data_IF_709574385197
#
_entry.id   IF_709574385197
#
_cell.length_a   1.000
_cell.length_b   1.000
_cell.length_c   1.000
_cell.angle_alpha   90.00
_cell.angle_beta   90.00
_cell.angle_gamma   90.00
#
_symmetry.space_group_name_H-M   'P 1'
#
loop_
_entity.id
_entity.type
_entity.pdbx_description
1 polymer ?
#
# COMPACT_ATOMS: atom_id res chain seq x y z
N UNK A 1 5.09 11.53 10.23
CA UNK A 1 5.30 10.98 8.96
C UNK A 1 5.69 11.59 7.75
N UNK A 2 7.32 11.13 7.31
CA UNK A 2 8.22 11.81 6.63
C UNK A 2 7.52 10.76 4.83
N UNK A 3 7.35 9.75 5.01
CA UNK A 3 7.11 8.56 4.05
C UNK A 3 5.66 8.23 3.64
N UNK A 4 5.26 7.72 3.13
CA UNK A 4 3.82 7.05 2.94
C UNK A 4 3.97 6.26 1.95
N UNK A 5 3.90 5.15 2.34
CA UNK A 5 3.90 3.90 0.91
C UNK A 5 2.68 2.95 1.13
N UNK A 6 1.64 3.02 -0.22
CA UNK A 6 0.28 2.55 -0.82
C UNK A 6 0.80 1.59 -1.24
N UNK A 7 0.34 0.25 -1.29
CA UNK A 7 0.44 -0.90 -1.59
C UNK A 7 -1.09 -1.87 -2.00
N UNK A 8 -1.22 -2.28 -3.28
CA UNK A 8 -2.49 -3.05 -2.97
C UNK A 8 -1.89 -4.30 -2.78
N UNK A 9 -3.21 -5.21 -2.18
CA UNK A 9 -2.49 -6.72 -1.62
C UNK A 9 -2.09 -6.93 -3.52
N UNK A 10 -1.38 -8.46 -3.26
CA UNK A 10 -1.08 -9.04 -4.43
C UNK A 10 -2.22 -10.18 -4.99
N UNK A 11 -2.10 -10.62 -5.96
CA UNK A 11 -3.38 -11.55 -7.21
C UNK A 11 -4.05 -12.61 -6.08
N UNK A 12 -5.57 -12.20 -6.20
CA UNK A 12 -6.26 -13.25 -4.96
C UNK A 12 -6.89 -13.86 -5.92
N UNK A 13 -6.82 -15.05 -5.40
CA UNK A 13 -7.81 -16.45 -5.77
C UNK A 13 -9.76 -15.49 -5.95
N UNK A 14 -10.16 -15.93 -6.77
CA UNK A 14 -11.82 -15.44 -7.17
C UNK A 14 -12.39 -15.99 -6.76
N UNK A 15 -12.16 -16.91 -5.72
CA UNK A 15 -13.38 -17.71 -4.80
C UNK A 15 -12.49 -18.07 -3.37
N UNK A 16 -13.02 -17.23 -1.87
CA UNK A 16 -12.61 -18.11 -0.86
C UNK A 16 -13.27 -19.79 -0.72
N UNK A 17 -12.38 -20.32 -0.27
CA UNK A 17 -13.43 -21.96 0.11
C UNK A 17 -14.14 -21.95 1.02
N UNK A 18 -14.16 -20.68 2.05
CA UNK A 18 -15.35 -20.21 2.94
C UNK A 18 -15.30 -19.14 2.99
N UNK A 19 -15.95 -18.34 3.67
CA UNK A 19 -16.29 -16.59 4.14
C UNK A 19 -16.37 -15.79 3.24
N UNK A 20 -16.29 -15.91 1.99
CA UNK A 20 -16.80 -15.34 1.02
C UNK A 20 -15.38 -14.04 0.62
N UNK A 21 -15.94 -12.83 0.23
CA UNK A 21 -14.72 -12.13 -0.69
C UNK A 21 -13.29 -11.82 0.59
N UNK A 22 -13.77 -11.44 1.79
CA UNK A 22 -12.79 -11.50 3.03
C UNK A 22 -11.76 -12.50 2.93
N UNK A 23 -12.04 -13.68 2.82
CA UNK A 23 -11.33 -14.70 2.90
C UNK A 23 -10.69 -15.41 1.53
N UNK A 24 -10.95 -14.71 0.46
CA UNK A 24 -10.11 -14.99 -0.92
C UNK A 24 -8.67 -14.73 -0.36
N UNK A 25 -7.98 -15.91 -0.72
CA UNK A 25 -6.41 -15.36 -0.29
C UNK A 25 -5.42 -15.29 -1.67
N UNK A 26 -4.49 -15.13 -1.73
CA UNK A 26 -3.70 -14.65 -2.39
C UNK A 26 -3.15 -16.03 -3.40
N UNK A 27 -2.88 -15.92 -4.93
CA UNK A 27 -2.26 -17.07 -5.87
C UNK A 27 -1.36 -17.16 -5.77
N UNK A 28 -0.57 -18.33 -6.06
CA UNK A 28 1.07 -18.27 -5.57
C UNK A 28 1.71 -16.84 -6.25
N UNK A 29 1.26 -16.53 -7.40
CA UNK A 29 1.73 -15.74 -8.38
C UNK A 29 1.94 -13.78 -7.37
N UNK A 30 0.84 -14.17 -6.65
CA UNK A 30 0.41 -13.02 -5.75
C UNK A 30 1.45 -13.11 -4.51
N UNK A 31 2.13 -13.89 -4.09
CA UNK A 31 2.82 -13.66 -3.15
C UNK A 31 4.27 -13.43 -3.58
N UNK A 32 4.22 -14.47 -4.99
CA UNK A 32 5.98 -14.05 -5.77
C UNK A 32 6.11 -12.69 -5.92
N UNK A 33 4.85 -11.56 -6.42
CA UNK A 33 4.88 -10.86 -6.96
C UNK A 33 5.02 -9.91 -5.39
N UNK A 34 4.07 -10.13 -4.01
CA UNK A 34 4.34 -9.39 -3.21
C UNK A 34 5.64 -9.41 -2.12
N UNK A 35 6.61 -10.64 -2.45
CA UNK A 35 7.75 -10.94 -2.23
C UNK A 35 8.72 -10.16 -2.74
N UNK A 36 8.43 -9.75 -4.34
CA UNK A 36 9.30 -9.21 -5.21
C UNK A 36 9.37 -7.54 -4.98
N UNK A 37 8.18 -6.69 -4.45
CA UNK A 37 7.86 -5.51 -4.04
C UNK A 37 8.74 -5.65 -2.86
N UNK A 38 8.54 -5.85 -1.30
CA UNK A 38 9.19 -6.49 -0.34
C UNK A 38 10.72 -5.63 -0.38
N UNK A 39 11.29 -6.53 -1.56
CA UNK A 39 12.56 -6.55 -1.59
C UNK A 39 13.21 -5.46 -2.14
N UNK A 40 12.14 -4.72 -3.50
CA UNK A 40 12.35 -3.94 -4.18
C UNK A 40 12.14 -1.76 -2.82
N UNK A 41 11.28 -2.28 -2.47
CA UNK A 41 10.92 -1.53 -1.07
C UNK A 41 12.05 -1.48 -0.42
N UNK A 42 12.91 -2.73 0.12
CA UNK A 42 14.17 -2.94 0.92
C UNK A 42 15.44 -1.98 0.43
N UNK A 43 15.45 -2.50 -1.23
CA UNK A 43 16.41 -1.82 -2.26
C UNK A 43 16.71 -0.24 -1.96
N UNK A 44 15.42 0.57 -2.02
CA UNK A 44 15.17 1.63 -2.57
C UNK A 44 15.60 2.35 -1.38
N UNK A 45 15.46 1.86 -0.09
CA UNK A 45 15.96 2.46 1.30
C UNK A 45 14.48 2.43 2.29
N UNK A 46 12.87 2.48 1.10
CA UNK A 46 11.71 2.92 1.73
C UNK A 46 10.98 1.74 2.70
N UNK A 47 11.83 2.03 4.05
CA UNK A 47 11.52 0.87 4.79
C UNK A 47 10.48 1.07 5.46
N UNK A 48 9.30 0.64 5.90
CA UNK A 48 7.78 1.22 6.45
C UNK A 48 8.93 1.14 8.20
N UNK A 49 8.31 1.74 9.08
CA UNK A 49 8.48 1.45 10.70
C UNK A 49 6.72 0.92 11.11
N UNK A 50 5.95 1.40 10.58
CA UNK A 50 4.33 1.16 10.70
C UNK A 50 3.83 0.78 9.21
N UNK A 51 2.99 -0.46 9.27
CA UNK A 51 2.35 -1.42 8.39
C UNK A 51 0.62 -1.41 8.46
N UNK A 52 -0.11 -0.35 8.08
CA UNK A 52 -1.54 -0.76 8.56
C UNK A 52 -2.06 -1.56 7.37
N UNK A 53 -2.79 -2.34 7.76
CA UNK A 53 -2.66 -3.68 6.57
C UNK A 53 -4.36 -3.94 7.08
N UNK A 54 -4.87 -3.71 6.14
CA UNK A 54 -6.60 -4.33 5.57
C UNK A 54 -6.81 -5.88 6.51
N UNK A 55 -7.81 -5.74 7.53
CA UNK A 55 -7.63 -7.35 7.71
C UNK A 55 -8.51 -8.80 6.96
N UNK A 56 -8.28 -8.25 5.68
CA UNK A 56 -8.82 -9.26 4.71
C UNK A 56 -7.56 -10.43 4.38
N UNK A 57 -7.79 -11.64 4.15
CA UNK A 57 -6.69 -12.41 3.99
C UNK A 57 -6.04 -12.08 3.23
N UNK A 58 -6.44 -11.81 1.67
CA UNK A 58 -5.61 -11.49 0.61
C UNK A 58 -4.66 -10.15 1.25
N UNK A 59 -4.90 -8.98 2.00
CA UNK A 59 -4.20 -8.19 2.22
C UNK A 59 -3.35 -8.89 3.46
N UNK A 60 -3.59 -9.40 4.21
CA UNK A 60 -2.81 -10.09 5.81
C UNK A 60 -2.08 -10.96 4.88
N UNK A 61 -1.95 -11.90 3.52
CA UNK A 61 -1.01 -12.99 3.09
C UNK A 61 -0.29 -11.58 2.48
N UNK A 62 -0.58 -11.01 1.84
CA UNK A 62 0.35 -9.67 1.11
C UNK A 62 1.39 -9.45 1.93
N UNK A 63 0.98 -9.02 2.81
CA UNK A 63 2.09 -8.28 4.29
C UNK A 63 2.82 -9.52 4.52
N UNK A 64 2.33 -10.51 4.83
CA UNK A 64 3.78 -11.68 5.08
C UNK A 64 4.78 -11.82 4.24
N UNK A 65 4.14 -11.86 2.67
CA UNK A 65 5.28 -12.50 1.68
C UNK A 65 6.07 -10.95 2.18
N UNK A 66 5.37 -9.69 2.23
CA UNK A 66 6.67 -8.45 2.27
C UNK A 66 7.11 -8.32 3.47
N UNK A 67 6.64 -8.78 4.33
CA UNK A 67 7.76 -8.32 6.02
C UNK A 67 8.75 -8.60 6.41
N UNK A 68 9.00 -10.28 5.66
CA UNK A 68 10.94 -10.42 5.63
C UNK A 68 11.59 -9.25 5.22
N UNK A 69 11.39 -8.41 4.32
CA UNK A 69 11.64 -7.48 4.21
C UNK A 69 12.34 -6.41 5.38
N UNK A 70 11.30 -6.20 6.36
CA UNK A 70 10.71 -5.08 7.37
C UNK A 70 10.91 -5.87 8.57
N UNK A 71 11.65 -6.41 9.04
CA UNK A 71 11.72 -7.36 10.33
C UNK A 71 11.50 -6.33 11.21
N UNK A 72 11.55 -5.08 11.30
CA UNK A 72 11.45 -4.15 12.66
C UNK A 72 10.18 -3.40 12.35
N UNK A 73 9.53 -3.33 11.44
CA UNK A 73 8.26 -2.21 11.33
C UNK A 73 7.12 -3.30 12.18
N UNK A 74 6.76 -2.28 13.03
CA UNK A 74 5.35 -2.65 13.76
C UNK A 74 4.31 -2.82 12.82
N UNK A 75 3.10 -3.88 13.04
CA UNK A 75 1.87 -4.18 12.15
C UNK A 75 0.72 -3.92 12.81
N UNK A 76 -0.53 -3.19 11.85
CA UNK A 76 -1.37 -2.75 12.79
C UNK A 76 -2.75 -3.39 11.57
N UNK A 77 -3.33 -4.69 12.17
CA UNK A 77 -4.33 -5.56 11.13
C UNK A 77 -5.70 -4.28 11.43
N UNK A 78 -6.32 -3.87 10.53
CA UNK A 78 -7.47 -3.06 10.44
C UNK A 78 -8.63 -3.31 9.46
N UNK A 79 -9.31 -3.05 10.45
CA UNK A 79 -10.65 -3.69 9.42
C UNK A 79 -11.45 -2.49 9.01
N UNK A 80 -11.20 -1.33 9.17
CA UNK A 80 -12.20 0.01 8.17
C UNK A 80 -10.80 0.49 7.17
N UNK A 81 -9.91 -0.24 7.25
CA UNK A 81 -9.36 -0.36 5.52
C UNK A 81 -10.03 -1.10 4.48
N UNK A 82 -10.87 -2.80 5.15
CA UNK A 82 -11.43 -2.81 3.85
C UNK A 82 -12.85 -2.64 3.69
N UNK A 83 -12.27 -2.47 1.91
CA UNK A 83 -12.65 -1.57 1.07
C UNK A 83 -12.96 -0.46 1.32
N UNK A 84 -11.67 -0.01 2.03
CA UNK A 84 -12.05 1.84 2.32
C UNK A 84 -11.90 2.71 1.18
N UNK A 85 -12.90 3.66 1.58
CA UNK A 85 -12.44 5.17 0.51
C UNK A 85 -11.33 5.68 0.69
N UNK A 86 -10.75 6.00 0.04
CA UNK A 86 -9.12 7.45 0.31
C UNK A 86 -9.56 8.48 1.82
N UNK A 87 -10.86 8.32 2.12
CA UNK A 87 -10.55 9.27 3.58
C UNK A 87 -10.82 8.34 4.51
N UNK A 88 -11.08 7.45 4.47
CA UNK A 88 -11.20 6.65 5.50
C UNK A 88 -9.36 5.59 5.60
N UNK A 89 -9.06 5.67 3.86
CA UNK A 89 -7.25 6.01 4.68
C UNK A 89 -6.25 6.66 5.41
N UNK A 90 -7.09 8.02 4.67
CA UNK A 90 -6.03 8.87 5.31
C UNK A 90 -6.92 9.15 7.02
N UNK A 91 -7.81 9.18 7.16
CA UNK A 91 -8.12 8.77 8.56
C UNK A 91 -7.49 8.23 9.78
N UNK A 92 -7.19 7.01 9.07
CA UNK A 92 -5.85 5.75 9.59
C UNK A 92 -4.85 6.03 9.52
N UNK A 93 -4.52 7.14 8.56
CA UNK A 93 -3.01 7.67 8.31
C UNK A 93 -3.05 8.71 9.95
N UNK A 94 -4.43 9.87 9.98
CA UNK A 94 -4.24 10.98 11.05
C UNK A 94 -4.25 9.83 11.85
N UNK A 95 -5.07 8.93 12.69
CA UNK A 95 -4.90 8.02 14.06
C UNK A 95 -3.59 7.96 14.34
N UNK A 96 -2.59 7.70 13.42
CA UNK A 96 -1.38 7.18 13.95
C UNK A 96 -0.67 8.35 14.30
N UNK A 97 -1.26 9.32 13.73
CA UNK A 97 -0.06 10.65 13.96
C UNK A 97 1.31 10.77 13.81
N UNK A 98 2.27 11.21 14.63
CA UNK A 98 3.62 11.41 14.49
C UNK A 98 4.46 10.04 14.89
N UNK A 99 3.53 8.72 14.95
CA UNK A 99 4.33 7.53 15.42
C UNK A 99 5.14 6.90 14.77
N UNK A 100 5.33 7.10 13.68
CA UNK A 100 6.04 6.48 12.79
C UNK A 100 6.67 7.86 11.34
N UNK A 101 8.21 7.14 10.90
CA UNK A 101 8.68 8.57 10.15
C UNK A 101 8.09 7.60 8.73
N UNK A 102 8.17 6.58 8.41
CA UNK A 102 7.62 5.77 7.23
C UNK A 102 6.31 4.64 7.52
N UNK A 103 4.94 5.40 7.11
CA UNK A 103 4.32 4.65 7.15
C UNK A 103 3.50 3.85 5.84
N UNK A 104 3.55 2.81 5.70
CA UNK A 104 2.91 1.78 4.86
C UNK A 104 1.66 1.22 4.87
N UNK A 105 0.54 1.17 4.01
CA UNK A 105 -0.73 0.55 3.74
C UNK A 105 -0.43 -0.13 2.94
N UNK A 106 -1.07 -1.29 3.54
CA UNK A 106 -1.84 -2.57 2.21
C UNK A 106 -3.20 -2.99 2.33
N UNK A 107 -3.60 -2.43 1.28
CA UNK A 107 -4.90 -2.26 1.34
C UNK A 107 -5.48 -2.67 -0.26
N UNK A 108 -6.56 -2.08 -0.74
CA UNK A 108 -7.33 -2.45 -1.84
C UNK A 108 -7.33 -1.34 -2.85
N UNK A 109 -8.22 -1.50 -4.01
CA UNK A 109 -8.98 -0.68 -4.75
C UNK A 109 -10.18 -0.66 -4.91
N UNK A 110 -10.63 -0.03 -5.15
CA UNK A 110 -10.51 1.80 -5.56
C UNK A 110 -9.75 2.85 -4.77
N UNK A 111 -10.19 2.59 -3.70
CA UNK A 111 -9.68 3.55 -2.47
C UNK A 111 -8.32 3.85 -2.53
N UNK A 112 -7.19 2.75 -2.57
CA UNK A 112 -5.66 3.10 -3.08
C UNK A 112 -5.29 3.67 -3.95
N UNK A 113 -5.74 3.71 -5.49
CA UNK A 113 -5.68 3.77 -6.24
C UNK A 113 -5.73 5.85 -6.63
N UNK A 114 -7.07 5.77 -6.09
CA UNK A 114 -7.86 6.97 -6.04
C UNK A 114 -6.93 8.19 -5.06
N UNK A 115 -6.75 7.82 -3.79
CA UNK A 115 -5.44 8.31 -2.83
C UNK A 115 -4.28 8.02 -3.57
N UNK A 116 -3.43 7.11 -4.66
CA UNK A 116 -2.11 7.86 -5.05
C UNK A 116 -2.74 8.67 -6.39
N UNK A 117 -3.41 8.80 -6.97
CA UNK A 117 -3.59 9.79 -8.09
C UNK A 117 -4.17 11.63 -7.37
N UNK A 118 -4.69 11.65 -6.23
CA UNK A 118 -4.67 12.82 -5.38
C UNK A 118 -3.31 13.12 -5.34
N UNK A 119 -2.30 12.39 -4.48
CA UNK A 119 -1.23 12.69 -3.88
C UNK A 119 -0.11 13.21 -5.07
N UNK A 120 -0.50 12.36 -6.40
CA UNK A 120 0.35 12.55 -7.46
C UNK A 120 -0.14 14.03 -7.96
N UNK A 121 -1.16 14.31 -8.20
CA UNK A 121 -1.89 15.63 -8.90
C UNK A 121 -1.47 16.69 -7.61
N UNK A 122 -0.80 16.22 -6.53
CA UNK A 122 -1.13 17.73 -5.79
C UNK A 122 0.67 18.01 -5.50
N UNK A 123 1.26 16.76 -5.82
CA UNK A 123 2.39 16.98 -6.26
C UNK A 123 3.26 17.53 -7.10
N UNK A 124 2.47 17.80 -8.06
CA UNK A 124 2.72 17.90 -9.51
C UNK A 124 4.01 16.94 -10.57
N UNK A 125 3.39 15.55 -9.97
CA UNK A 125 4.93 14.14 -10.97
C UNK A 125 4.66 14.38 -12.43
N UNK A 126 5.35 13.59 -12.64
CA UNK A 126 6.46 13.55 -14.27
C UNK A 126 4.95 13.10 -14.97
N UNK A 127 4.56 13.74 -16.03
CA UNK A 127 3.74 13.01 -17.29
C UNK A 127 3.70 11.82 -17.21
N UNK A 128 4.77 10.63 -17.39
CA UNK A 128 4.89 9.61 -17.81
C UNK A 128 4.15 8.76 -16.13
N UNK A 129 4.59 9.05 -15.11
CA UNK A 129 3.91 8.53 -14.00
C UNK A 129 2.77 8.89 -13.33
N UNK A 130 2.26 9.89 -13.57
CA UNK A 130 0.89 10.15 -13.69
C UNK A 130 -0.32 9.64 -14.86
N UNK A 131 0.21 9.34 -15.90
CA UNK A 131 -0.38 8.51 -16.92
C UNK A 131 -0.90 7.19 -16.48
N UNK A 132 0.65 6.77 -16.18
CA UNK A 132 0.70 5.13 -15.46
C UNK A 132 -0.74 4.79 -14.18
N UNK A 133 -0.36 5.71 -13.27
CA UNK A 133 -1.06 5.75 -12.32
C UNK A 133 -3.01 5.85 -12.07
N UNK A 134 -3.41 6.92 -13.62
CA UNK A 134 -4.21 6.99 -14.17
C UNK A 134 -4.66 6.14 -15.04
N UNK A 135 -4.22 5.09 -15.68
CA UNK A 135 -4.74 4.40 -16.26
C UNK A 135 -5.20 3.13 -15.46
N UNK A 136 -4.21 2.36 -14.29
CA UNK A 136 -4.44 1.54 -13.62
C UNK A 136 -3.67 1.26 -12.79
N UNK A 137 -3.90 1.00 -11.80
CA UNK A 137 -2.91 0.33 -10.21
C UNK A 137 -3.45 -1.65 -10.03
N UNK A 138 -2.60 -2.05 -10.69
CA UNK A 138 -2.79 -3.30 -10.79
C UNK A 138 -1.83 -3.77 -9.76
N UNK A 139 -2.34 -5.21 -9.52
CA UNK A 139 -2.13 -5.79 -7.97
C UNK A 139 -0.97 -5.81 -7.65
N UNK A 140 -0.59 -6.11 -6.37
CA UNK A 140 0.89 -5.66 -5.56
C UNK A 140 1.39 -4.46 -6.22
N UNK A 141 0.85 -3.24 -6.89
CA UNK A 141 1.30 -1.60 -7.17
C UNK A 141 1.49 -1.15 -6.13
N UNK A 142 2.68 -0.34 -5.68
CA UNK A 142 3.67 0.00 -4.86
C UNK A 142 4.04 1.33 -5.07
N UNK A 143 3.51 2.13 -4.46
CA UNK A 143 4.06 3.38 -4.49
C UNK A 143 4.10 4.41 -3.36
N UNK A 144 5.42 5.17 -3.57
CA UNK A 144 6.21 5.47 -2.34
C UNK A 144 6.27 7.06 -2.12
N UNK A 145 5.81 7.62 -1.52
CA UNK A 145 5.98 9.62 -1.55
C UNK A 145 6.44 9.86 -0.59
N UNK A 146 7.29 11.14 -1.04
CA UNK A 146 7.80 11.70 0.04
C UNK A 146 7.02 12.93 0.80
N UNK A 147 7.15 13.07 2.47
CA UNK A 147 5.79 13.91 2.68
C UNK A 147 6.77 15.27 3.51
N UNK A 148 6.60 16.34 3.10
CA UNK A 148 7.28 17.33 3.81
C UNK A 148 6.68 18.62 4.62
N UNK A 149 6.98 18.64 5.73
CA UNK A 149 5.82 19.65 6.46
C UNK A 149 5.73 20.51 5.83
N UNK A 150 4.25 21.06 5.27
CA UNK A 150 4.36 22.18 4.37
C UNK A 150 4.16 22.04 3.27
N UNK A 151 5.16 20.89 2.47
CA UNK A 151 5.23 20.72 0.99
C UNK A 151 4.37 19.68 0.55
N UNK A 152 3.83 20.44 -0.88
CA UNK A 152 3.13 18.95 -1.32
C UNK A 152 3.95 17.48 -1.32
N UNK A 153 3.23 16.31 -1.55
CA UNK A 153 3.72 15.26 -1.25
C UNK A 153 4.17 14.92 -2.63
N UNK A 154 5.46 14.04 -2.93
CA UNK A 154 6.22 13.84 -4.12
C UNK A 154 6.28 12.44 -4.64
N UNK A 155 5.58 11.84 -5.24
CA UNK A 155 6.21 10.16 -5.86
C UNK A 155 7.73 10.11 -6.02
N UNK A 156 8.29 9.13 -5.52
CA UNK A 156 9.59 8.78 -5.09
C UNK A 156 9.73 7.68 -6.43
N UNK A 157 8.80 6.39 -6.27
CA UNK A 157 8.94 5.24 -6.36
C UNK A 157 7.48 4.71 -6.68
N UNK A 158 7.35 4.38 -7.86
CA UNK A 158 6.13 3.79 -8.26
C UNK A 158 6.91 1.97 -9.17
N UNK A 159 6.92 1.26 -7.95
CA UNK A 159 6.56 -0.31 -8.82
C UNK A 159 5.20 -1.08 -9.08
N UNK A 160 5.61 -1.29 -10.23
CA UNK A 160 4.44 -2.69 -10.74
C UNK A 160 4.67 -3.62 -10.82
#
# INVERSE_FOLDING_TARGET
MDRLILMRHGQAERQAATGGDFERGLTPKGREDATLMGRLLAKSGATPDLVLVSSARRTRETFAAVSAAFPKARVEFRRDLYHAEPEEVVTALEDEGDSASVVMVVGHNPGLHELALRLILQGGAEPVALNKVRSRFPTATTAVFALGAGDPPVLEHLFY
#
